data_IF_260298440299
#
_entry.id   IF_260298440299
#
_cell.length_a   1.000
_cell.length_b   1.000
_cell.length_c   1.000
_cell.angle_alpha   90.00
_cell.angle_beta   90.00
_cell.angle_gamma   90.00
#
_symmetry.space_group_name_H-M   'P 1'
#
loop_
_entity.id
_entity.type
_entity.pdbx_description
1 polymer ?
#
# COMPACT_ATOMS: atom_id res chain seq x y z
N UNK A 1 5.90 -1.55 -53.84
CA UNK A 1 6.69 -1.43 -52.46
C UNK A 1 5.85 -1.76 -51.47
N UNK A 2 6.13 -2.80 -50.49
CA UNK A 2 5.08 -3.21 -49.99
C UNK A 2 4.71 -2.94 -48.51
N UNK A 3 3.56 -2.54 -48.38
CA UNK A 3 3.13 -2.06 -47.75
C UNK A 3 3.67 -2.96 -45.74
N UNK A 4 4.16 -4.44 -46.26
CA UNK A 4 4.37 -5.67 -45.50
C UNK A 4 5.76 -5.55 -44.62
N UNK A 5 6.29 -4.45 -45.36
CA UNK A 5 7.97 -4.45 -45.06
C UNK A 5 7.96 -3.09 -43.99
N UNK A 6 6.69 -2.40 -43.74
CA UNK A 6 6.57 -1.52 -42.71
C UNK A 6 6.54 -1.79 -41.45
N UNK A 7 5.67 -2.79 -41.83
CA UNK A 7 4.60 -3.06 -40.07
C UNK A 7 5.52 -4.13 -39.87
N UNK A 8 6.87 -4.63 -40.86
CA UNK A 8 7.87 -6.03 -40.24
C UNK A 8 8.87 -5.28 -39.42
N UNK A 9 9.45 -4.34 -40.21
CA UNK A 9 10.29 -3.34 -39.18
C UNK A 9 9.98 -2.62 -38.07
N UNK A 10 8.39 -2.51 -37.84
CA UNK A 10 7.81 -2.32 -36.39
C UNK A 10 7.70 -3.72 -35.26
N UNK A 11 7.15 -4.54 -36.04
CA UNK A 11 7.17 -5.80 -35.41
C UNK A 11 8.78 -6.66 -35.09
N UNK A 12 9.76 -5.88 -35.74
CA UNK A 12 11.02 -6.57 -35.30
C UNK A 12 11.67 -5.34 -33.92
N UNK A 13 11.23 -4.24 -34.40
CA UNK A 13 11.32 -3.35 -33.35
C UNK A 13 11.02 -3.21 -31.82
N UNK A 14 9.21 -4.00 -31.67
CA UNK A 14 8.77 -4.22 -31.11
C UNK A 14 9.70 -5.70 -29.89
N UNK A 15 10.25 -6.09 -30.68
CA UNK A 15 11.01 -7.50 -30.38
C UNK A 15 12.07 -7.34 -29.25
N UNK A 16 12.37 -5.47 -29.28
CA UNK A 16 13.63 -5.46 -27.96
C UNK A 16 12.63 -4.92 -26.76
N UNK A 17 12.32 -5.88 -25.85
CA UNK A 17 11.65 -6.13 -24.94
C UNK A 17 11.89 -5.79 -24.02
N UNK A 18 11.53 -3.89 -23.17
CA UNK A 18 10.41 -4.24 -22.76
C UNK A 18 10.37 -4.82 -20.90
N UNK A 19 11.24 -5.04 -20.74
CA UNK A 19 11.31 -5.55 -19.61
C UNK A 19 11.94 -4.49 -18.24
N UNK A 20 11.59 -2.88 -18.61
CA UNK A 20 11.85 -1.95 -17.74
C UNK A 20 10.89 -0.90 -17.59
N UNK A 21 10.09 -1.46 -18.62
CA UNK A 21 8.96 -0.39 -18.17
C UNK A 21 7.73 -0.93 -17.82
N UNK A 22 7.40 -2.09 -18.01
CA UNK A 22 6.24 -2.84 -17.00
C UNK A 22 6.38 -2.42 -15.73
N UNK A 23 7.56 -3.22 -15.02
CA UNK A 23 7.79 -3.12 -13.68
C UNK A 23 8.08 -1.24 -12.87
N UNK A 24 8.30 -0.64 -13.72
CA UNK A 24 8.16 0.83 -13.31
C UNK A 24 7.18 1.48 -13.14
N UNK A 25 5.86 1.01 -14.03
CA UNK A 25 4.38 1.49 -13.75
C UNK A 25 3.70 0.03 -12.52
N UNK A 26 4.55 -0.64 -12.39
CA UNK A 26 3.61 -1.77 -11.02
C UNK A 26 3.97 -0.80 -9.73
N UNK A 27 5.14 -0.39 -9.85
CA UNK A 27 6.32 0.06 -8.37
C UNK A 27 5.48 1.89 -8.41
N UNK A 28 4.89 2.27 -9.40
CA UNK A 28 4.34 3.81 -9.27
C UNK A 28 2.78 3.27 -9.08
N UNK A 29 2.36 2.58 -9.54
CA UNK A 29 0.98 1.68 -9.14
C UNK A 29 1.33 1.49 -7.49
N UNK A 30 1.88 0.65 -7.05
CA UNK A 30 2.03 0.38 -5.41
C UNK A 30 1.74 1.63 -4.90
N UNK A 31 3.20 2.77 -5.19
CA UNK A 31 3.15 3.83 -4.22
C UNK A 31 1.42 4.73 -4.53
N UNK A 32 1.15 4.71 -5.20
CA UNK A 32 0.32 5.55 -5.60
C UNK A 32 -1.54 4.53 -4.66
N UNK A 33 -1.18 3.20 -4.81
CA UNK A 33 -2.46 2.82 -3.74
C UNK A 33 -1.73 3.33 -2.40
N UNK A 34 -0.97 2.75 -1.98
CA UNK A 34 -0.55 3.51 -0.80
C UNK A 34 -1.07 4.79 -0.39
N UNK A 35 -0.49 5.87 -1.06
CA UNK A 35 -0.85 7.31 -0.99
C UNK A 35 -2.16 7.29 -1.33
N UNK A 36 -2.79 6.95 -1.79
CA UNK A 36 -4.76 7.08 -1.87
C UNK A 36 -5.28 6.11 -0.31
N UNK A 37 -4.50 5.01 0.03
CA UNK A 37 -4.63 4.36 1.63
C UNK A 37 -4.79 5.99 2.74
N UNK A 38 -3.50 6.24 2.46
CA UNK A 38 -3.19 7.05 3.24
C UNK A 38 -4.66 8.80 3.30
N UNK A 39 -4.83 8.90 2.23
CA UNK A 39 -5.53 9.98 1.97
C UNK A 39 -6.84 9.30 2.51
N UNK A 40 -7.38 8.44 2.20
CA UNK A 40 -8.50 7.98 2.98
C UNK A 40 -8.60 8.06 4.55
N UNK A 41 -7.51 7.40 5.30
CA UNK A 41 -7.01 6.80 6.50
C UNK A 41 -7.22 8.55 6.89
N UNK A 42 -6.84 9.60 6.48
CA UNK A 42 -6.62 10.82 6.69
C UNK A 42 -8.56 11.73 6.76
N UNK A 43 -9.04 11.03 5.28
CA UNK A 43 -10.84 11.10 5.80
C UNK A 43 -11.66 11.23 6.92
N UNK A 44 -10.94 9.52 6.86
CA UNK A 44 -11.72 8.44 8.29
C UNK A 44 -11.12 9.66 9.53
N UNK A 45 -10.47 10.05 9.72
CA UNK A 45 -9.59 10.82 10.98
C UNK A 45 -10.59 12.05 10.93
N UNK A 46 -10.19 13.22 10.00
CA UNK A 46 -11.17 14.20 10.16
C UNK A 46 -12.79 13.46 10.35
N UNK A 47 -13.42 12.66 10.01
CA UNK A 47 -14.76 12.01 10.38
C UNK A 47 -14.97 11.69 11.54
N UNK A 48 -14.03 11.27 12.20
CA UNK A 48 -13.99 10.65 13.99
C UNK A 48 -13.61 12.27 14.86
N UNK A 49 -12.70 12.84 14.29
CA UNK A 49 -13.15 14.41 15.44
C UNK A 49 -14.27 15.14 14.89
N UNK A 50 -15.05 15.06 13.80
CA UNK A 50 -15.90 15.57 13.31
C UNK A 50 -17.62 15.35 14.71
N UNK A 51 -17.34 14.03 14.12
CA UNK A 51 -18.51 13.04 15.01
C UNK A 51 -18.08 12.92 17.07
N UNK A 52 -16.63 12.97 17.45
CA UNK A 52 -16.45 13.45 18.50
C UNK A 52 -16.84 14.83 19.21
N UNK A 53 -17.09 16.02 18.08
CA UNK A 53 -16.92 17.49 18.17
C UNK A 53 -18.85 17.69 18.45
N UNK A 54 -19.66 16.66 17.44
CA UNK A 54 -21.05 16.64 17.35
C UNK A 54 -21.15 16.04 18.93
N UNK A 55 -20.65 14.77 19.36
CA UNK A 55 -20.70 14.34 20.43
C UNK A 55 -20.69 15.02 21.85
N UNK A 56 -19.45 15.78 22.01
CA UNK A 56 -19.38 16.43 23.17
C UNK A 56 -20.57 17.10 22.88
N UNK A 57 -20.87 18.23 22.09
CA UNK A 57 -21.61 19.41 21.97
C UNK A 57 -23.08 18.78 22.57
N UNK A 58 -23.53 17.85 21.76
CA UNK A 58 -25.07 17.01 22.31
C UNK A 58 -24.72 16.62 23.70
N UNK A 59 -23.75 16.37 24.15
CA UNK A 59 -23.44 16.28 25.92
C UNK A 59 -23.49 17.45 27.13
N UNK A 60 -22.69 18.24 26.17
CA UNK A 60 -23.01 19.63 26.90
C UNK A 60 -24.12 20.14 26.92
N UNK A 61 -24.66 20.24 25.37
CA UNK A 61 -26.27 20.89 25.74
C UNK A 61 -27.37 20.26 26.60
N UNK A 62 -27.35 19.01 26.61
CA UNK A 62 -28.51 18.32 27.10
C UNK A 62 -27.93 17.77 28.59
N UNK A 63 -26.86 18.07 29.09
CA UNK A 63 -26.21 18.08 30.96
C UNK A 63 -26.09 16.78 30.58
N UNK A 64 -26.04 15.81 29.68
CA UNK A 64 -25.22 14.69 30.23
C UNK A 64 -23.87 14.13 29.69
N UNK A 65 -23.39 13.07 30.01
CA UNK A 65 -22.00 12.86 30.25
C UNK A 65 -21.77 11.28 29.31
N UNK A 66 -21.23 11.18 28.68
CA UNK A 66 -20.62 9.66 28.45
C UNK A 66 -19.23 9.10 28.12
N UNK A 67 -18.87 9.33 29.38
CA UNK A 67 -16.98 9.35 29.44
C UNK A 67 -16.21 7.73 28.60
N UNK A 68 -16.82 7.04 28.60
CA UNK A 68 -16.69 5.26 27.73
C UNK A 68 -16.45 5.74 25.79
N UNK A 69 -18.13 6.57 25.73
CA UNK A 69 -17.76 6.77 24.35
C UNK A 69 -16.52 7.76 24.04
N UNK A 70 -16.56 8.74 24.38
CA UNK A 70 -15.03 9.93 24.41
C UNK A 70 -13.94 8.82 24.66
N UNK A 71 -13.90 7.80 25.55
CA UNK A 71 -12.43 7.41 25.41
C UNK A 71 -12.25 6.49 23.76
N UNK A 72 -13.32 6.07 23.35
CA UNK A 72 -13.52 4.94 22.51
C UNK A 72 -13.56 5.66 21.17
N UNK A 73 -13.85 7.10 21.13
CA UNK A 73 -13.42 7.78 20.02
C UNK A 73 -12.08 8.56 20.16
N UNK A 74 -11.20 8.45 21.26
CA UNK A 74 -10.17 8.86 20.90
C UNK A 74 -9.07 7.76 20.79
N UNK A 75 -9.53 6.46 20.99
CA UNK A 75 -9.02 4.93 20.86
C UNK A 75 -8.78 5.12 19.40
N UNK A 76 -9.92 5.11 18.76
CA UNK A 76 -10.25 4.86 17.60
C UNK A 76 -9.40 6.00 16.69
N UNK A 77 -8.76 7.12 17.22
CA UNK A 77 -8.67 8.25 16.38
C UNK A 77 -6.80 8.04 16.42
N UNK A 78 -6.74 7.57 18.09
CA UNK A 78 -4.99 6.90 17.55
C UNK A 78 -4.70 5.90 16.93
N UNK A 79 -5.79 5.01 16.78
CA UNK A 79 -5.75 3.68 16.06
C UNK A 79 -5.51 4.05 14.80
N UNK A 80 -5.71 5.07 14.00
CA UNK A 80 -6.12 5.71 12.49
C UNK A 80 -5.06 6.20 12.38
N UNK A 81 -4.31 7.12 13.35
CA UNK A 81 -2.86 7.42 13.37
C UNK A 81 -1.86 6.49 13.50
N UNK A 82 -1.88 5.16 14.05
CA UNK A 82 -0.91 4.48 13.65
C UNK A 82 -1.00 3.89 12.20
N UNK A 83 -2.15 3.48 11.86
CA UNK A 83 -2.35 3.00 11.03
C UNK A 83 -1.55 3.89 9.65
N UNK A 84 -2.02 5.39 9.29
CA UNK A 84 -1.40 6.43 8.73
C UNK A 84 0.30 6.28 9.06
N UNK A 85 0.79 5.98 9.93
CA UNK A 85 2.50 5.63 10.41
C UNK A 85 2.80 4.71 9.80
N UNK A 86 1.97 3.29 9.96
CA UNK A 86 2.34 2.58 8.67
C UNK A 86 2.55 2.56 7.50
N UNK A 87 1.66 3.20 6.83
CA UNK A 87 1.46 3.64 5.58
C UNK A 87 2.49 4.28 5.10
N UNK A 88 2.49 5.66 5.57
CA UNK A 88 3.94 6.03 5.21
C UNK A 88 5.05 5.85 5.30
N UNK A 89 5.39 5.15 6.48
CA UNK A 89 6.99 4.16 6.40
C UNK A 89 6.95 3.12 5.41
N UNK A 90 6.31 2.43 4.96
CA UNK A 90 5.93 1.66 3.32
C UNK A 90 6.50 2.37 2.43
N UNK A 91 6.05 3.41 2.66
CA UNK A 91 6.05 4.27 0.74
C UNK A 91 7.53 5.01 1.27
N UNK A 92 7.95 5.39 2.54
CA UNK A 92 9.42 5.62 1.99
C UNK A 92 10.20 4.29 2.33
N UNK A 93 9.58 3.35 2.54
CA UNK A 93 10.74 2.07 2.33
C UNK A 93 10.89 1.64 0.70
N UNK A 94 9.71 1.30 0.41
CA UNK A 94 9.60 1.65 -0.97
C UNK A 94 10.71 2.57 -2.10
N UNK A 95 10.53 3.82 -1.27
CA UNK A 95 11.74 4.52 -2.12
C UNK A 95 13.26 4.47 -1.68
N UNK A 96 13.42 3.39 -0.55
CA UNK A 96 15.26 3.24 -0.72
C UNK A 96 15.46 2.54 -1.58
N UNK A 97 17.07 1.87 -1.30
CA UNK A 97 18.13 1.57 -2.55
C UNK A 97 18.41 0.46 -1.73
N UNK A 98 18.69 -1.06 -2.09
CA UNK A 98 19.16 -1.98 -1.47
C UNK A 98 20.31 -2.13 -2.78
N UNK A 99 21.78 -2.99 -2.40
CA UNK A 99 22.53 -3.52 -3.22
C UNK A 99 22.48 -4.90 -3.05
N UNK A 100 22.42 -5.58 -4.25
CA UNK A 100 22.87 -6.89 -4.42
C UNK A 100 24.10 -7.46 -4.04
N UNK A 101 23.87 -8.52 -3.20
CA UNK A 101 25.26 -8.92 -2.59
C UNK A 101 26.21 -9.97 -3.30
N UNK A 102 25.87 -9.80 -4.71
CA UNK A 102 26.25 -11.13 -5.98
C UNK A 102 26.92 -10.31 -6.88
N UNK A 103 26.66 -9.07 -6.96
CA UNK A 103 27.10 -8.49 -8.85
C UNK A 103 26.63 -6.71 -8.21
N UNK A 104 26.60 -6.49 -6.94
CA UNK A 104 26.99 -4.67 -6.65
C UNK A 104 25.75 -4.14 -7.21
N UNK A 105 25.11 -4.67 -7.83
CA UNK A 105 23.83 -3.92 -8.61
C UNK A 105 23.10 -2.88 -7.42
N UNK A 106 22.87 -1.59 -7.36
CA UNK A 106 21.62 -0.97 -6.53
C UNK A 106 20.55 -0.87 -7.40
N UNK A 107 19.75 -1.64 -6.54
CA UNK A 107 18.20 -1.76 -6.49
C UNK A 107 17.31 -1.49 -5.59
N UNK A 108 16.40 -0.98 -5.95
CA UNK A 108 15.06 -0.72 -5.12
C UNK A 108 14.85 -1.83 -4.12
N UNK A 109 14.44 -1.65 -2.88
CA UNK A 109 14.15 -2.37 -1.59
C UNK A 109 12.60 -3.07 -2.02
N UNK A 110 11.96 -2.89 -2.67
CA UNK A 110 10.69 -2.94 -3.15
C UNK A 110 10.83 -4.30 -4.27
N UNK A 111 12.35 -4.48 -4.67
CA UNK A 111 12.92 -5.17 -5.89
C UNK A 111 12.90 -6.78 -5.21
N UNK A 112 12.55 -7.74 -5.19
CA UNK A 112 12.61 -9.29 -5.01
C UNK A 112 13.04 -10.07 -5.16
N UNK A 113 14.07 -9.35 -6.67
CA UNK A 113 14.88 -10.07 -7.54
C UNK A 113 15.77 -8.88 -7.59
N UNK A 114 17.30 -9.20 -7.97
CA UNK A 114 18.05 -8.19 -8.79
C UNK A 114 17.79 -7.84 -10.20
N UNK A 115 17.88 -6.86 -10.40
CA UNK A 115 17.59 -6.65 -12.19
C UNK A 115 18.63 -6.77 -12.86
N UNK A 116 20.00 -7.15 -12.38
CA UNK A 116 20.92 -7.31 -13.10
C UNK A 116 21.07 -8.84 -13.34
N UNK A 117 21.43 -9.47 -11.74
CA UNK A 117 21.85 -10.57 -11.70
C UNK A 117 20.52 -12.07 -11.93
N UNK A 118 19.53 -11.61 -11.58
CA UNK A 118 18.03 -12.21 -10.85
C UNK A 118 18.49 -12.98 -9.62
N UNK A 119 19.74 -12.70 -8.31
CA UNK A 119 19.58 -13.37 -7.40
C UNK A 119 18.64 -12.75 -6.85
N UNK A 120 18.08 -13.43 -5.74
CA UNK A 120 16.87 -13.32 -4.88
C UNK A 120 17.43 -11.87 -3.80
N UNK A 121 16.95 -11.10 -3.59
CA UNK A 121 17.32 -9.67 -2.55
C UNK A 121 15.88 -10.66 -1.29
N UNK A 122 16.93 -10.08 -0.56
CA UNK A 122 16.21 -10.33 1.37
C UNK A 122 15.17 -9.20 1.06
N UNK A 123 13.82 -9.79 0.87
CA UNK A 123 12.46 -8.92 1.19
C UNK A 123 11.90 -9.65 2.14
N UNK A 124 12.38 -9.20 3.31
CA UNK A 124 11.41 -9.49 4.79
C UNK A 124 9.72 -8.49 4.43
N UNK A 125 8.70 -9.20 3.68
CA UNK A 125 7.17 -8.19 3.62
C UNK A 125 6.42 -9.67 3.12
N UNK A 126 6.72 -10.43 4.07
CA UNK A 126 5.45 -11.54 4.74
C UNK A 126 4.71 -10.70 5.98
N UNK A 127 3.84 -9.80 4.92
CA UNK A 127 2.28 -9.39 6.10
C UNK A 127 1.91 -10.93 6.46
N UNK A 128 1.38 -11.55 7.42
CA UNK A 128 0.38 -12.31 8.32
C UNK A 128 -1.02 -12.50 6.88
N UNK A 129 -1.19 -13.42 6.26
CA UNK A 129 -2.54 -13.13 6.03
C UNK A 129 -3.69 -13.29 7.21
N UNK A 130 -4.31 -12.44 7.08
CA UNK A 130 -5.54 -12.24 8.21
C UNK A 130 -6.32 -13.19 7.61
N UNK A 131 -5.98 -14.55 8.33
CA UNK A 131 -6.93 -15.73 7.63
C UNK A 131 -8.54 -15.24 8.42
N UNK A 132 -9.18 -14.49 7.64
CA UNK A 132 -10.14 -14.65 8.61
C UNK A 132 -11.37 -15.82 8.46
N UNK A 133 -11.03 -16.65 9.62
CA UNK A 133 -11.89 -17.83 10.08
C UNK A 133 -13.54 -17.50 9.52
N UNK A 134 -13.41 -18.17 8.30
CA UNK A 134 -15.36 -18.32 7.94
C UNK A 134 -15.79 -19.35 8.82
N UNK A 135 -16.81 -18.76 9.77
CA UNK A 135 -17.23 -20.14 10.55
C UNK A 135 -18.27 -20.40 10.18
N UNK A 136 -18.66 -21.01 8.32
CA UNK A 136 -19.42 -21.65 7.69
C UNK A 136 -18.64 -22.79 6.59
N UNK A 137 -17.10 -23.46 7.35
CA UNK A 137 -16.71 -24.15 6.52
C UNK A 137 -17.12 -25.70 7.69
N UNK A 138 -17.86 -25.50 8.66
CA UNK A 138 -18.47 -26.47 9.47
C UNK A 138 -19.71 -27.77 8.96
N UNK A 139 -20.23 -27.10 7.97
CA UNK A 139 -21.59 -28.07 7.69
C UNK A 139 -21.35 -29.03 6.39
N UNK A 140 -19.94 -29.06 5.91
CA UNK A 140 -20.24 -30.53 4.96
C UNK A 140 -19.06 -31.33 5.32
N UNK A 141 -19.59 -32.31 6.48
CA UNK A 141 -18.69 -33.61 6.99
C UNK A 141 -19.62 -34.47 7.58
#
# INVERSE_FOLDING_TARGET
MDFKDEFDIISEKAKQLTDTGIRKADEVIGISKLKLRCIKIDALIKAKYTELGRTMYGMVKNDSSDADRIAQAVMDIDHLYKKMAQCNARIELMKKIVTCPVCGTKNRFSNTYCTACMHKLVSTDEEPEDYSFNPDDAENR
#
